data_IF_061140625235
#
_entry.id   IF_061140625235
#
_cell.length_a   1.000
_cell.length_b   1.000
_cell.length_c   1.000
_cell.angle_alpha   90.00
_cell.angle_beta   90.00
_cell.angle_gamma   90.00
#
_symmetry.space_group_name_H-M   'P 1'
#
loop_
_entity.id
_entity.type
_entity.pdbx_description
1 polymer ?
#
# COMPACT_ATOMS: atom_id res chain seq x y z
N UNK A 1 -1.02 23.36 -17.16
CA UNK A 1 -0.12 24.34 -16.74
C UNK A 1 0.01 23.95 -15.57
N UNK A 2 1.05 23.73 -14.77
CA UNK A 2 1.46 23.51 -13.33
C UNK A 2 1.50 24.94 -13.06
N UNK A 3 1.58 25.73 -11.48
CA UNK A 3 1.15 26.91 -11.28
C UNK A 3 2.17 27.54 -11.32
N UNK A 4 3.40 27.39 -11.87
CA UNK A 4 4.69 28.25 -12.26
C UNK A 4 5.24 28.70 -13.45
N UNK A 5 4.44 27.88 -14.12
CA UNK A 5 4.76 28.56 -15.70
C UNK A 5 5.92 27.20 -16.34
N UNK A 6 5.87 26.41 -15.71
CA UNK A 6 6.65 25.39 -16.08
C UNK A 6 6.13 24.50 -16.68
N UNK A 7 6.46 24.18 -17.91
CA UNK A 7 6.32 22.59 -18.94
C UNK A 7 6.83 21.80 -18.93
N UNK A 8 5.65 20.54 -18.04
CA UNK A 8 6.08 19.56 -18.14
C UNK A 8 5.04 18.86 -18.45
N UNK A 9 6.10 17.33 -19.53
CA UNK A 9 5.69 16.22 -19.99
C UNK A 9 5.51 15.52 -19.28
N UNK A 10 4.25 14.75 -19.72
CA UNK A 10 3.82 13.24 -19.10
C UNK A 10 5.20 12.16 -19.10
N UNK A 11 5.72 11.98 -20.19
CA UNK A 11 7.16 11.46 -20.09
C UNK A 11 8.11 11.70 -19.18
N UNK A 12 8.11 12.90 -18.84
CA UNK A 12 9.11 13.45 -17.96
C UNK A 12 8.81 13.22 -16.60
N UNK A 13 7.55 12.87 -16.07
CA UNK A 13 6.97 12.59 -14.81
C UNK A 13 7.36 11.04 -14.77
N UNK A 14 6.80 9.98 -15.92
CA UNK A 14 6.81 8.90 -15.87
C UNK A 14 8.46 8.82 -15.38
N UNK A 15 9.54 9.55 -16.31
CA UNK A 15 10.59 8.88 -15.99
C UNK A 15 11.12 9.43 -14.62
N UNK A 16 10.69 10.38 -14.10
CA UNK A 16 10.76 10.42 -12.98
C UNK A 16 10.30 9.55 -11.56
N UNK A 17 9.61 8.64 -11.85
CA UNK A 17 8.39 7.96 -11.14
C UNK A 17 9.48 6.65 -11.33
N UNK A 18 9.70 6.49 -12.60
CA UNK A 18 11.37 5.34 -12.86
C UNK A 18 12.25 5.29 -11.93
N UNK A 19 12.97 6.66 -11.81
CA UNK A 19 14.07 6.90 -11.63
C UNK A 19 14.45 7.12 -10.36
N UNK A 20 13.00 7.65 -9.23
CA UNK A 20 13.30 7.92 -7.88
C UNK A 20 12.03 6.82 -7.13
N UNK A 21 10.98 6.30 -7.81
CA UNK A 21 9.94 5.74 -6.92
C UNK A 21 10.13 5.39 -5.80
N UNK A 22 11.37 4.28 -6.53
CA UNK A 22 11.14 2.69 -5.23
C UNK A 22 12.23 3.41 -4.20
N UNK A 23 13.15 4.40 -4.64
CA UNK A 23 13.82 4.86 -3.25
C UNK A 23 12.72 5.47 -2.49
N UNK A 24 12.36 6.52 -2.86
CA UNK A 24 11.25 7.37 -2.31
C UNK A 24 10.12 6.49 -1.96
N UNK A 25 9.89 5.53 -2.14
CA UNK A 25 8.67 4.15 -1.58
C UNK A 25 9.31 4.11 -0.20
N UNK A 26 10.58 3.38 -0.12
CA UNK A 26 11.59 2.91 0.87
C UNK A 26 12.09 3.79 1.71
N UNK A 27 11.77 4.88 1.13
CA UNK A 27 12.40 6.70 2.52
C UNK A 27 11.23 6.63 3.45
N UNK A 28 10.00 6.36 2.30
CA UNK A 28 8.37 6.78 3.01
C UNK A 28 8.03 5.74 4.04
N UNK A 29 8.58 4.81 3.79
CA UNK A 29 8.23 3.41 4.26
C UNK A 29 8.90 3.79 6.09
N UNK A 30 10.23 3.89 5.96
CA UNK A 30 11.12 4.11 6.85
C UNK A 30 11.00 4.79 7.70
N UNK A 31 10.34 6.08 7.34
CA UNK A 31 10.01 7.83 7.82
C UNK A 31 8.26 7.13 8.43
N UNK A 32 7.51 6.69 7.94
CA UNK A 32 6.37 5.99 8.92
C UNK A 32 6.49 4.71 9.60
N UNK A 33 7.63 4.03 10.22
CA UNK A 33 7.98 3.43 11.09
C UNK A 33 7.92 3.99 12.38
N UNK A 34 6.70 3.30 13.11
CA UNK A 34 5.73 3.80 14.33
C UNK A 34 5.14 4.75 14.34
N UNK A 35 4.24 5.12 13.06
CA UNK A 35 3.73 6.26 13.23
C UNK A 35 2.60 5.73 12.90
N UNK A 36 1.96 4.66 12.51
CA UNK A 36 0.27 3.84 12.50
C UNK A 36 -0.30 3.86 13.62
N UNK A 37 -1.44 4.12 13.60
CA UNK A 37 -2.39 3.97 15.13
C UNK A 37 -2.36 2.17 14.89
N UNK A 38 -3.42 1.91 16.28
CA UNK A 38 -3.14 0.66 16.36
C UNK A 38 -4.85 0.13 15.89
N UNK A 39 -5.99 0.94 15.31
CA UNK A 39 -6.81 0.55 14.45
C UNK A 39 -6.87 0.38 13.07
N UNK A 40 -6.46 -0.74 12.63
CA UNK A 40 -6.48 -0.72 10.69
C UNK A 40 -7.93 -1.07 10.27
N UNK A 41 -7.85 -0.01 9.43
CA UNK A 41 -8.96 -0.69 8.30
C UNK A 41 -7.76 -1.54 6.66
N UNK A 42 -8.52 -2.30 6.33
CA UNK A 42 -7.56 -2.80 5.60
C UNK A 42 -8.81 -3.54 4.37
N UNK A 43 -8.14 -3.47 3.25
CA UNK A 43 -9.62 -3.66 2.17
C UNK A 43 -8.59 -4.54 1.02
N UNK A 44 -8.85 -5.10 -0.18
CA UNK A 44 -8.38 -5.55 -1.33
C UNK A 44 -8.95 -5.23 -2.65
N UNK A 45 -8.58 -4.46 -3.37
CA UNK A 45 -8.95 -4.19 -4.80
C UNK A 45 -7.82 -4.73 -5.92
N UNK A 46 -8.69 -5.19 -7.17
CA UNK A 46 -7.82 -5.52 -8.58
C UNK A 46 -7.53 -4.13 -9.37
N UNK A 47 -6.43 -4.03 -9.85
CA UNK A 47 -6.16 -3.41 -11.08
C UNK A 47 -5.07 -4.24 -12.20
N UNK A 48 -4.64 -3.59 -13.32
CA UNK A 48 -4.22 -3.82 -14.33
C UNK A 48 -2.76 -3.87 -14.49
N UNK A 49 -1.91 -4.14 -14.43
CA UNK A 49 -0.14 -4.25 -14.62
C UNK A 49 0.15 -4.95 -15.95
N UNK A 50 0.52 -4.21 -16.81
CA UNK A 50 1.28 -4.47 -17.93
C UNK A 50 0.14 -5.67 -18.71
N UNK A 51 -1.05 -4.90 -18.77
CA UNK A 51 -2.05 -5.99 -19.16
C UNK A 51 -2.81 -7.30 -19.01
N UNK A 52 -2.38 -7.58 -17.26
CA UNK A 52 -2.29 -8.70 -16.33
C UNK A 52 -3.03 -7.81 -15.14
N UNK A 53 -4.14 -9.13 -14.36
CA UNK A 53 -4.85 -8.52 -13.14
C UNK A 53 -3.82 -8.75 -12.13
N UNK A 54 -3.85 -7.65 -11.51
CA UNK A 54 -3.35 -8.13 -10.03
C UNK A 54 -3.98 -7.56 -9.17
N UNK A 55 -3.65 -8.21 -7.81
CA UNK A 55 -4.70 -7.58 -6.62
C UNK A 55 -3.54 -6.80 -5.80
N UNK A 56 -4.51 -5.38 -5.14
CA UNK A 56 -3.56 -4.54 -4.31
C UNK A 56 -4.52 -4.70 -2.99
N UNK A 57 -3.53 -5.31 -1.77
CA UNK A 57 -4.20 -4.80 -0.74
C UNK A 57 -3.58 -3.88 0.15
N UNK A 58 -4.20 -2.80 0.84
CA UNK A 58 -4.08 -1.89 1.47
C UNK A 58 -4.59 -1.61 2.64
N UNK A 59 -3.97 -1.00 3.92
CA UNK A 59 -4.25 -0.89 5.10
C UNK A 59 -4.24 0.63 5.77
N UNK A 60 -5.41 1.57 5.76
CA UNK A 60 -5.13 2.93 6.64
C UNK A 60 -5.59 2.23 8.21
N UNK A 61 -4.99 3.23 9.01
CA UNK A 61 -5.35 3.44 10.63
C UNK A 61 -6.82 4.35 10.52
N UNK A 62 -6.97 4.60 11.69
CA UNK A 62 -8.41 5.58 12.21
C UNK A 62 -8.54 6.95 11.66
N UNK A 63 -7.15 7.38 11.53
CA UNK A 63 -6.87 8.90 11.54
C UNK A 63 -6.73 8.99 9.46
N UNK A 64 -6.34 8.05 9.35
CA UNK A 64 -6.45 7.89 7.87
C UNK A 64 -5.01 7.73 7.08
N UNK A 65 -3.89 7.45 8.15
CA UNK A 65 -2.44 7.12 7.94
C UNK A 65 -2.73 5.73 6.79
N UNK A 66 -1.65 5.94 5.96
CA UNK A 66 -0.88 4.59 5.20
C UNK A 66 -0.37 3.87 6.40
N UNK A 67 -1.04 2.82 6.09
CA UNK A 67 -0.61 1.59 6.90
C UNK A 67 0.75 1.03 5.88
N UNK A 68 -0.08 0.51 5.02
CA UNK A 68 0.83 -0.22 4.07
C UNK A 68 0.01 -0.55 2.82
N UNK A 69 0.87 -0.81 1.65
CA UNK A 69 0.30 -1.61 0.42
C UNK A 69 1.22 -2.60 0.07
N UNK A 70 0.57 -3.74 -0.55
CA UNK A 70 0.82 -4.93 -0.79
C UNK A 70 0.74 -5.58 -2.22
N UNK A 71 1.15 -5.47 -3.18
CA UNK A 71 0.09 -6.21 -4.54
C UNK A 71 0.86 -7.37 -4.39
N UNK A 72 -0.29 -8.12 -5.40
CA UNK A 72 -0.27 -9.77 -5.75
C UNK A 72 -0.43 -10.29 -6.92
N UNK A 73 -0.03 -11.21 -6.73
CA UNK A 73 -0.67 -12.06 -8.92
C UNK A 73 -1.92 -12.68 -8.72
N UNK A 74 -2.28 -13.09 -7.01
CA UNK A 74 -3.06 -13.90 -6.32
C UNK A 74 -3.80 -13.30 -5.74
N UNK A 75 -5.43 -13.55 -5.22
CA UNK A 75 -6.14 -13.26 -4.29
C UNK A 75 -6.63 -14.49 -3.17
N UNK A 76 -5.78 -14.50 -2.69
CA UNK A 76 -5.71 -15.53 -1.54
C UNK A 76 -5.58 -15.14 -0.25
N UNK A 77 -5.80 -16.40 0.47
CA UNK A 77 -4.85 -15.78 1.99
C UNK A 77 -3.46 -15.44 2.58
N UNK A 78 -2.56 -16.49 1.97
CA UNK A 78 -1.44 -16.32 2.07
C UNK A 78 -1.25 -15.29 1.22
N UNK A 79 -1.22 -14.25 0.34
CA UNK A 79 -1.30 -13.04 -0.21
C UNK A 79 -1.13 -12.24 1.05
N UNK A 80 -2.76 -12.60 1.51
CA UNK A 80 -3.53 -11.57 2.80
C UNK A 80 -2.36 -11.62 4.02
N UNK A 81 -1.90 -12.74 4.63
CA UNK A 81 -0.90 -13.11 5.56
C UNK A 81 0.62 -12.15 5.18
N UNK A 82 1.03 -12.69 4.04
CA UNK A 82 2.45 -11.94 3.67
C UNK A 82 2.04 -10.34 3.59
N UNK A 83 0.62 -9.76 3.11
CA UNK A 83 0.58 -8.46 3.71
C UNK A 83 0.32 -7.89 5.13
N UNK A 84 0.18 -8.75 5.92
CA UNK A 84 -0.28 -8.39 7.17
C UNK A 84 1.26 -8.64 7.95
N UNK A 85 1.97 -9.75 7.28
CA UNK A 85 3.18 -9.45 7.94
C UNK A 85 4.21 -8.46 7.41
N UNK A 86 4.53 -7.77 5.88
CA UNK A 86 4.76 -6.50 6.07
C UNK A 86 4.35 -5.70 6.58
N UNK A 87 3.24 -5.03 6.78
CA UNK A 87 2.58 -4.12 7.05
C UNK A 87 2.76 -3.98 8.63
N UNK A 88 3.16 -4.84 9.62
CA UNK A 88 3.35 -4.84 10.74
C UNK A 88 5.13 -4.94 10.82
N UNK A 89 6.00 -5.35 10.18
CA UNK A 89 7.22 -5.65 9.90
C UNK A 89 7.63 -4.02 9.61
N UNK A 90 6.66 -2.91 8.50
CA UNK A 90 7.02 -2.04 8.16
C UNK A 90 6.64 -0.72 8.96
N UNK A 91 6.04 -0.87 9.80
CA UNK A 91 5.48 -0.14 10.41
C UNK A 91 6.14 -0.08 12.15
N UNK A 92 6.23 -1.26 12.11
CA UNK A 92 6.70 -1.87 13.96
C UNK A 92 5.43 -1.80 14.68
N UNK A 93 4.35 -1.76 14.34
CA UNK A 93 2.99 -1.97 15.32
C UNK A 93 1.89 -3.02 14.58
N UNK A 94 1.86 -3.71 15.79
CA UNK A 94 0.81 -4.74 15.88
C UNK A 94 -0.36 -4.00 16.50
N UNK A 95 -1.39 -4.26 15.13
CA UNK A 95 -2.56 -3.69 15.94
C UNK A 95 -3.79 -4.36 16.57
N UNK A 96 -4.60 -3.67 17.34
CA UNK A 96 -5.35 -4.26 18.21
C UNK A 96 -6.65 -4.71 17.76
N UNK A 97 -7.17 -3.92 16.66
CA UNK A 97 -8.22 -4.25 16.08
C UNK A 97 -7.90 -3.94 14.24
N UNK A 98 -8.70 -4.67 13.43
CA UNK A 98 -8.34 -5.23 12.11
C UNK A 98 -9.47 -5.01 11.23
N UNK A 99 -10.21 -3.89 10.97
CA UNK A 99 -11.81 -3.58 9.89
C UNK A 99 -11.37 -4.39 8.48
N UNK A 100 -12.06 -4.92 7.97
CA UNK A 100 -12.09 -5.58 6.75
C UNK A 100 -13.65 -5.09 6.32
N UNK A 101 -13.71 -5.20 4.72
CA UNK A 101 -15.08 -5.29 4.01
C UNK A 101 -15.46 -6.54 3.83
N UNK A 102 -14.89 -7.78 4.68
CA UNK A 102 -15.69 -9.12 4.51
C UNK A 102 -14.61 -9.86 3.44
N UNK A 103 -13.95 -8.77 2.78
CA UNK A 103 -13.27 -9.70 1.76
C UNK A 103 -12.03 -11.38 1.77
N UNK A 104 -12.79 -11.86 1.03
CA UNK A 104 -12.62 -13.50 1.97
C UNK A 104 -11.24 -13.86 2.10
N UNK A 105 -10.52 -13.44 0.73
CA UNK A 105 -8.87 -13.58 1.22
C UNK A 105 -8.26 -12.93 2.83
N UNK A 106 -9.25 -11.52 3.08
CA UNK A 106 -8.52 -10.96 4.82
C UNK A 106 -8.77 -11.93 5.32
N UNK A 107 -10.27 -12.16 6.02
CA UNK A 107 -10.56 -12.75 7.09
C UNK A 107 -9.93 -13.52 7.56
N UNK A 108 -9.65 -14.56 6.74
CA UNK A 108 -9.02 -15.89 7.12
C UNK A 108 -7.54 -15.34 7.60
N UNK A 109 -6.87 -14.50 7.55
CA UNK A 109 -5.48 -13.80 7.47
C UNK A 109 -5.49 -12.88 8.21
N UNK A 110 -6.85 -12.41 9.03
CA UNK A 110 -6.23 -11.83 10.75
C UNK A 110 -6.25 -12.96 11.83
#
# INVERSE_FOLDING_TARGET
>A
MITRGVHISHQTVYNWVHTFGVEWARKFRKIRFGTAGLKWHADATYLRVEGRWCYLYRAIDKEGNLVDVYLSNTRDQNAAEDFFLQAETTTGVTPDQITTDKEPALTPAL
#
